data_IF_736496112687
#
_entry.id   IF_736496112687
#
_cell.length_a   1.000
_cell.length_b   1.000
_cell.length_c   1.000
_cell.angle_alpha   90.00
_cell.angle_beta   90.00
_cell.angle_gamma   90.00
#
_symmetry.space_group_name_H-M   'P 1'
#
loop_
_entity.id
_entity.type
_entity.pdbx_description
1 polymer ?
#
# COMPACT_ATOMS: atom_id res chain seq x y z
N UNK A 1 1.64 -8.78 -18.68
CA UNK A 1 3.05 -10.22 -18.57
C UNK A 1 2.40 -10.22 -17.08
N UNK A 2 1.98 -11.37 -16.50
CA UNK A 2 1.97 -11.43 -15.36
C UNK A 2 3.69 -12.10 -15.31
N UNK A 3 3.61 -11.43 -14.22
CA UNK A 3 5.43 -11.59 -13.79
C UNK A 3 5.19 -12.77 -12.51
N UNK A 4 6.53 -14.24 -12.77
CA UNK A 4 6.93 -14.94 -11.82
C UNK A 4 6.70 -14.09 -10.70
N UNK A 5 6.08 -14.95 -9.86
CA UNK A 5 5.74 -14.37 -8.26
C UNK A 5 7.48 -14.96 -7.38
N UNK A 6 7.99 -14.19 -6.70
CA UNK A 6 9.30 -14.63 -6.31
C UNK A 6 9.29 -15.50 -5.01
N UNK A 7 10.50 -16.11 -4.95
CA UNK A 7 10.21 -17.06 -4.18
C UNK A 7 11.03 -17.00 -2.98
N UNK A 8 10.42 -17.39 -2.23
CA UNK A 8 11.51 -16.99 -0.56
C UNK A 8 12.50 -17.11 -0.62
N UNK A 9 13.42 -18.54 -1.38
CA UNK A 9 14.82 -18.60 -1.00
C UNK A 9 15.55 -17.24 -2.02
N UNK A 10 14.70 -16.94 -2.94
CA UNK A 10 15.12 -15.58 -3.50
C UNK A 10 15.56 -14.59 -2.69
N UNK A 11 14.94 -14.01 -2.09
CA UNK A 11 14.34 -13.10 -1.22
C UNK A 11 15.30 -13.00 -0.25
N UNK A 12 15.66 -14.58 0.63
CA UNK A 12 16.69 -14.63 1.60
C UNK A 12 17.85 -14.52 1.24
N UNK A 13 18.27 -15.10 -0.09
CA UNK A 13 19.67 -14.59 -0.83
C UNK A 13 20.10 -12.98 -0.75
N UNK A 14 19.00 -12.45 -1.25
CA UNK A 14 18.37 -11.29 -1.35
C UNK A 14 19.52 -10.43 -0.35
N UNK A 15 18.57 -10.71 0.68
CA UNK A 15 18.74 -9.92 1.95
C UNK A 15 19.62 -10.46 2.61
N UNK A 16 20.04 -11.60 2.96
CA UNK A 16 21.92 -11.79 3.48
C UNK A 16 22.82 -10.95 2.57
N UNK A 17 22.33 -10.84 0.89
CA UNK A 17 24.12 -10.18 0.17
C UNK A 17 23.85 -8.64 0.45
N UNK A 18 22.56 -8.19 0.89
CA UNK A 18 21.95 -6.70 0.69
C UNK A 18 22.81 -6.29 2.50
N UNK A 19 22.39 -6.66 3.25
CA UNK A 19 22.42 -6.11 4.69
C UNK A 19 24.03 -6.56 5.24
N UNK A 20 24.64 -7.97 4.75
CA UNK A 20 25.88 -8.22 4.67
C UNK A 20 25.74 -9.11 6.29
N UNK A 21 25.02 -9.43 6.72
CA UNK A 21 24.67 -10.40 7.99
C UNK A 21 23.66 -11.19 7.74
N UNK A 22 23.50 -12.02 9.17
CA UNK A 22 22.49 -12.63 9.09
C UNK A 22 20.92 -12.02 9.06
N UNK A 23 20.15 -12.69 8.30
CA UNK A 23 18.46 -12.12 7.90
C UNK A 23 18.08 -13.49 8.62
N UNK A 24 16.97 -13.30 9.58
CA UNK A 24 16.22 -14.42 9.92
C UNK A 24 14.68 -14.15 9.50
N UNK A 25 13.75 -15.28 9.65
CA UNK A 25 12.71 -15.39 9.54
C UNK A 25 11.57 -14.74 8.55
N UNK A 26 12.42 -14.79 7.16
CA UNK A 26 11.86 -14.76 5.99
C UNK A 26 10.47 -15.81 5.89
N UNK A 27 9.49 -14.55 5.44
CA UNK A 27 8.04 -15.30 5.30
C UNK A 27 7.43 -14.34 4.67
N UNK A 28 6.66 -15.33 3.46
CA UNK A 28 5.70 -14.62 2.57
C UNK A 28 4.45 -14.17 3.23
N UNK A 29 3.76 -12.62 3.67
CA UNK A 29 2.74 -12.00 4.04
C UNK A 29 1.69 -12.07 3.37
N UNK A 30 1.98 -11.75 1.95
CA UNK A 30 0.83 -11.92 0.96
C UNK A 30 1.30 -11.07 -0.14
N UNK A 31 0.43 -11.90 -1.34
CA UNK A 31 0.79 -11.49 -2.56
C UNK A 31 -0.46 -10.57 -3.12
N UNK A 32 -0.34 -9.44 -3.68
CA UNK A 32 -1.25 -8.86 -4.13
C UNK A 32 -1.50 -8.74 -5.80
N UNK A 33 -2.17 -8.29 -6.36
CA UNK A 33 -1.95 -8.37 -7.91
C UNK A 33 -0.71 -7.17 -8.55
N UNK A 34 -0.56 -6.57 -7.47
CA UNK A 34 0.66 -5.12 -8.08
C UNK A 34 2.18 -5.52 -7.32
N UNK A 35 2.05 -6.34 -6.30
CA UNK A 35 2.51 -6.53 -5.13
C UNK A 35 3.31 -8.21 -4.33
N UNK A 36 4.52 -8.67 -4.12
CA UNK A 36 4.47 -9.79 -2.80
C UNK A 36 5.16 -8.76 -2.04
N UNK A 37 4.77 -9.09 -0.74
CA UNK A 37 4.97 -9.05 0.92
C UNK A 37 5.39 -9.94 1.56
N UNK A 38 6.88 -9.67 2.16
CA UNK A 38 7.79 -11.03 2.89
C UNK A 38 8.38 -10.18 4.45
N UNK A 39 7.90 -10.50 5.42
CA UNK A 39 8.29 -10.31 6.61
C UNK A 39 9.57 -10.40 7.08
N UNK A 40 10.87 -10.43 7.57
CA UNK A 40 12.31 -10.95 7.68
C UNK A 40 12.59 -9.91 9.21
N UNK A 41 13.52 -10.48 10.19
CA UNK A 41 14.31 -9.98 11.17
C UNK A 41 15.75 -9.74 10.48
N UNK A 42 16.36 -8.34 10.76
CA UNK A 42 17.28 -8.13 10.86
C UNK A 42 17.76 -7.51 12.04
N UNK A 43 19.10 -8.38 13.09
CA UNK A 43 19.25 -8.03 14.32
C UNK A 43 18.10 -8.20 14.98
N UNK A 44 17.41 -7.44 15.72
CA UNK A 44 16.64 -6.69 16.75
C UNK A 44 15.42 -6.41 16.14
N UNK A 45 15.42 -6.06 14.90
CA UNK A 45 14.15 -5.16 14.70
C UNK A 45 13.77 -6.35 13.08
N UNK A 46 12.09 -5.68 13.18
CA UNK A 46 10.91 -6.87 12.40
C UNK A 46 10.82 -5.79 10.93
N UNK A 47 10.69 -6.18 9.85
CA UNK A 47 10.88 -5.57 8.64
C UNK A 47 10.04 -6.27 7.73
N UNK A 48 9.20 -5.14 6.97
CA UNK A 48 8.64 -5.87 5.57
C UNK A 48 9.07 -5.44 4.45
N UNK A 49 9.48 -6.38 4.00
CA UNK A 49 10.30 -6.04 2.02
C UNK A 49 8.75 -6.27 1.10
N UNK A 50 8.33 -5.03 0.99
CA UNK A 50 7.73 -5.35 -0.36
C UNK A 50 8.33 -5.29 -1.53
N UNK A 51 7.95 -6.54 -3.45
CA UNK A 51 8.44 -5.85 -4.54
C UNK A 51 7.21 -5.52 -5.41
N UNK A 52 7.56 -4.70 -5.95
CA UNK A 52 6.40 -3.99 -7.33
C UNK A 52 7.10 -3.60 -8.41
N UNK A 53 6.28 -3.22 -9.62
CA UNK A 53 6.86 -2.85 -10.48
C UNK A 53 7.40 -1.48 -10.13
N UNK A 54 7.07 -0.61 -9.62
CA UNK A 54 6.46 0.84 -9.92
C UNK A 54 7.76 1.50 -8.94
N UNK A 55 8.75 1.97 -8.68
CA UNK A 55 9.32 3.13 -7.44
C UNK A 55 8.35 3.84 -7.01
N UNK A 56 7.49 4.59 -7.48
CA UNK A 56 6.75 5.97 -7.31
C UNK A 56 5.69 5.64 -6.12
N UNK A 57 5.03 4.46 -6.44
CA UNK A 57 4.11 3.90 -5.32
C UNK A 57 4.91 3.63 -3.85
N UNK A 58 6.00 3.53 -3.95
CA UNK A 58 6.82 3.21 -2.47
C UNK A 58 7.06 4.65 -1.79
N UNK A 59 7.51 5.67 -3.21
CA UNK A 59 7.75 6.98 -2.58
C UNK A 59 6.75 7.54 -2.26
N UNK A 60 5.36 6.91 -2.49
CA UNK A 60 4.30 7.39 -2.08
C UNK A 60 3.67 7.51 -0.34
N UNK A 61 4.05 6.25 -0.34
CA UNK A 61 4.18 5.30 0.81
C UNK A 61 4.90 6.10 1.70
N UNK A 62 6.18 6.30 0.94
CA UNK A 62 7.14 7.07 2.01
C UNK A 62 6.85 8.09 2.64
N UNK A 63 6.22 9.22 1.44
CA UNK A 63 5.68 10.41 1.88
C UNK A 63 4.53 10.60 2.77
N UNK A 64 3.46 9.43 2.87
CA UNK A 64 2.33 9.06 3.65
C UNK A 64 3.26 8.83 4.98
N UNK A 65 3.92 8.10 5.35
CA UNK A 65 4.46 7.81 6.23
C UNK A 65 4.87 9.22 7.28
N UNK A 66 5.10 10.42 6.77
CA UNK A 66 5.28 11.71 7.17
C UNK A 66 4.39 11.89 8.13
N UNK A 67 3.05 11.65 7.85
CA UNK A 67 1.26 11.96 8.49
C UNK A 67 1.44 10.48 9.74
N UNK A 68 1.85 10.10 9.83
CA UNK A 68 1.76 9.27 11.30
C UNK A 68 1.25 10.14 12.36
N UNK A 69 0.86 9.73 13.45
CA UNK A 69 -0.21 10.58 14.36
C UNK A 69 -0.27 9.59 15.26
N UNK A 70 -0.80 9.76 16.86
CA UNK A 70 -1.05 8.70 17.82
C UNK A 70 -1.94 7.59 17.17
N UNK A 71 -3.01 8.42 16.12
CA UNK A 71 -4.47 7.08 16.37
C UNK A 71 -4.39 7.40 14.47
N UNK A 72 -2.90 7.24 13.82
CA UNK A 72 -2.94 6.92 12.75
C UNK A 72 -1.38 6.35 12.47
N UNK A 73 -1.07 5.07 12.55
CA UNK A 73 0.09 4.27 12.91
C UNK A 73 0.69 4.38 11.12
N UNK A 74 1.55 4.47 10.55
CA UNK A 74 1.63 4.36 9.08
C UNK A 74 3.48 3.64 9.64
N UNK A 75 3.34 2.88 8.77
CA UNK A 75 5.09 2.08 8.77
C UNK A 75 6.09 2.90 8.00
N UNK A 76 7.02 3.27 9.10
CA UNK A 76 7.89 3.91 8.20
C UNK A 76 8.38 3.34 6.92
N UNK A 77 8.72 3.81 5.80
CA UNK A 77 9.91 3.38 5.18
C UNK A 77 11.06 3.56 5.08
N UNK A 78 12.19 2.92 5.45
CA UNK A 78 13.22 2.85 5.50
C UNK A 78 14.16 2.99 4.34
N UNK A 79 13.65 2.51 3.28
CA UNK A 79 14.52 1.93 2.10
C UNK A 79 13.67 1.72 1.16
N UNK A 80 14.20 2.46 -0.41
CA UNK A 80 13.41 2.06 -1.69
C UNK A 80 14.43 1.72 -2.49
N UNK A 81 14.62 0.60 -3.70
CA UNK A 81 15.68 -0.01 -4.41
C UNK A 81 15.32 -0.53 -5.46
N UNK A 82 16.26 -1.11 -6.35
CA UNK A 82 15.86 -1.82 -7.05
C UNK A 82 16.24 -3.34 -7.20
N UNK A 83 16.13 -4.55 -6.95
CA UNK A 83 16.35 -5.72 -6.87
C UNK A 83 15.79 -6.80 -7.70
N UNK A 84 16.13 -8.25 -8.01
CA UNK A 84 15.45 -9.02 -8.58
C UNK A 84 14.27 -8.88 -9.65
N UNK A 85 15.11 -8.03 -10.75
CA UNK A 85 14.05 -7.15 -11.51
C UNK A 85 13.11 -6.11 -11.38
N UNK A 86 12.79 -6.32 -10.36
CA UNK A 86 11.44 -5.41 -9.78
C UNK A 86 12.08 -4.05 -8.65
N UNK A 87 11.54 -2.80 -8.52
CA UNK A 87 11.58 -1.93 -7.37
C UNK A 87 11.15 -3.04 -5.90
N UNK A 88 11.74 -2.39 -4.78
CA UNK A 88 11.39 -2.77 -3.46
C UNK A 88 10.92 -1.54 -2.35
N UNK A 89 10.54 -1.90 -1.49
CA UNK A 89 10.74 -0.74 -0.26
C UNK A 89 10.43 -1.74 1.13
N UNK A 90 11.45 -1.67 1.26
CA UNK A 90 11.53 -1.83 2.74
C UNK A 90 10.85 -0.96 4.15
N UNK A 91 10.09 -1.22 5.29
CA UNK A 91 9.58 -0.84 5.84
C UNK A 91 9.83 -0.92 7.42
N UNK A 92 9.03 -0.74 8.44
CA UNK A 92 8.99 -1.35 9.85
C UNK A 92 7.78 -2.13 9.83
N UNK A 93 7.98 -3.45 10.10
CA UNK A 93 6.80 -4.12 10.49
C UNK A 93 5.91 -3.60 11.69
N UNK A 94 4.42 -3.05 10.72
CA UNK A 94 2.75 -3.34 11.08
C UNK A 94 2.59 -4.69 12.07
N UNK A 95 2.49 -5.23 12.81
CA UNK A 95 1.80 -6.74 13.76
C UNK A 95 0.71 -6.10 13.64
N UNK A 96 -0.48 -7.60 13.46
CA UNK A 96 -1.91 -7.27 13.39
C UNK A 96 -2.51 -8.16 12.53
N UNK A 97 -3.31 -8.53 12.24
CA UNK A 97 -4.06 -9.42 11.45
C UNK A 97 -4.88 -8.88 10.57
N UNK A 98 -4.92 -9.32 9.02
CA UNK A 98 -5.64 -8.19 7.94
C UNK A 98 -7.37 -8.49 8.78
N UNK A 99 -7.85 -6.78 7.71
CA UNK A 99 -9.47 -6.98 7.97
C UNK A 99 -10.52 -8.12 7.54
N UNK A 100 -9.45 -8.66 6.33
CA UNK A 100 -10.66 -9.70 5.64
C UNK A 100 -10.43 -10.71 6.24
N UNK A 101 -9.60 -11.74 7.02
CA UNK A 101 -9.42 -12.61 7.53
C UNK A 101 -10.57 -12.36 9.12
N UNK A 102 -10.85 -11.53 9.17
CA UNK A 102 -12.17 -11.18 10.45
C UNK A 102 -13.61 -11.81 10.56
N UNK A 103 -13.67 -12.47 11.65
CA UNK A 103 -15.34 -12.88 11.83
C UNK A 103 -15.93 -11.84 12.27
N UNK A 104 -17.50 -11.76 12.06
CA UNK A 104 -18.20 -11.17 12.02
C UNK A 104 -18.38 -10.30 14.01
N UNK A 105 -18.24 -11.22 14.60
CA UNK A 105 -17.81 -10.69 16.33
C UNK A 105 -16.36 -9.90 16.15
N UNK A 106 -15.28 -10.45 15.96
CA UNK A 106 -13.80 -9.48 15.67
C UNK A 106 -14.16 -7.49 15.09
N UNK A 107 -14.69 -8.42 13.97
CA UNK A 107 -15.19 -7.20 13.11
C UNK A 107 -16.02 -5.76 13.54
N UNK A 108 -17.00 -6.34 14.41
CA UNK A 108 -17.83 -5.52 15.24
C UNK A 108 -16.78 -4.78 16.40
N UNK A 109 -15.96 -5.83 17.32
CA UNK A 109 -14.91 -5.53 17.86
C UNK A 109 -14.18 -3.92 17.41
N UNK A 110 -13.67 -4.36 16.63
CA UNK A 110 -12.64 -3.23 15.48
C UNK A 110 -13.37 -2.23 15.15
N UNK A 111 -14.46 -1.87 14.77
CA UNK A 111 -15.60 -1.05 14.10
C UNK A 111 -14.46 0.66 14.63
N UNK A 112 -15.26 0.38 16.32
CA UNK A 112 -14.16 2.01 16.58
C UNK A 112 -13.08 2.58 16.63
N UNK A 113 -12.38 1.38 16.21
CA UNK A 113 -10.65 1.61 16.10
C UNK A 113 -10.85 2.19 14.95
N UNK A 114 -11.33 1.44 13.51
CA UNK A 114 -11.12 1.57 12.41
C UNK A 114 -11.84 3.65 12.25
N UNK A 115 -13.20 3.36 13.15
CA UNK A 115 -13.96 5.20 13.01
C UNK A 115 -12.57 5.88 13.48
N UNK A 116 -11.97 5.87 14.78
CA UNK A 116 -11.02 6.16 15.21
C UNK A 116 -9.56 6.88 14.44
N UNK A 117 -9.10 5.71 13.36
CA UNK A 117 -8.25 6.24 12.46
C UNK A 117 -8.84 7.03 11.18
N UNK A 118 -9.64 6.55 10.65
CA UNK A 118 -10.71 7.52 10.16
C UNK A 118 -10.38 8.83 10.14
N UNK A 119 -11.11 9.12 11.58
CA UNK A 119 -11.28 11.05 11.96
C UNK A 119 -9.70 11.57 11.95
N UNK A 120 -8.48 10.05 12.56
CA UNK A 120 -7.14 10.88 12.54
C UNK A 120 -7.12 11.21 10.76
N UNK A 121 -7.42 10.55 10.13
CA UNK A 121 -7.00 10.80 8.90
C UNK A 121 -7.65 12.23 8.39
N UNK A 122 -8.86 12.49 8.57
CA UNK A 122 -9.35 13.31 8.47
C UNK A 122 -9.14 14.64 8.74
N UNK A 123 -8.54 14.71 9.84
CA UNK A 123 -7.72 15.94 11.05
C UNK A 123 -6.37 15.76 10.20
N UNK A 124 -5.38 14.98 9.62
CA UNK A 124 -3.85 15.11 9.15
C UNK A 124 -4.38 16.75 8.51
N UNK A 125 -2.90 17.29 9.12
CA UNK A 125 -2.49 18.51 8.07
C UNK A 125 -2.12 18.35 6.50
N UNK A 126 -3.12 18.47 5.87
CA UNK A 126 -2.62 18.00 3.98
C UNK A 126 -2.28 19.61 3.15
N UNK A 127 -2.51 20.56 4.00
CA UNK A 127 -1.89 22.02 3.49
C UNK A 127 -0.48 22.00 2.67
N UNK A 128 0.21 21.22 2.72
CA UNK A 128 1.49 20.95 1.48
C UNK A 128 1.15 19.78 0.34
N UNK A 129 -0.33 19.51 0.06
CA UNK A 129 -0.48 18.97 -1.30
C UNK A 129 -1.26 19.67 -1.79
N UNK A 130 -1.45 19.07 -2.88
CA UNK A 130 -2.57 20.25 -4.20
C UNK A 130 -3.26 19.60 -4.66
N UNK A 131 -4.17 19.74 -5.05
CA UNK A 131 -5.36 18.99 -6.28
C UNK A 131 -5.78 17.51 -5.69
N UNK A 132 -7.01 16.84 -6.44
CA UNK A 132 -7.74 16.04 -5.72
C UNK A 132 -7.29 14.55 -6.55
N UNK A 133 -7.65 13.50 -6.03
CA UNK A 133 -7.18 12.25 -6.75
C UNK A 133 -5.66 11.77 -6.22
N UNK A 134 -5.45 10.84 -7.16
CA UNK A 134 -4.18 9.95 -6.75
C UNK A 134 -2.76 11.03 -6.91
N UNK A 135 -2.39 11.74 -5.76
CA UNK A 135 -1.29 12.37 -5.59
C UNK A 135 0.78 11.49 -6.36
N UNK A 136 1.26 12.56 -7.52
CA UNK A 136 2.62 12.03 -7.54
C UNK A 136 3.13 12.22 -6.23
N UNK A 137 4.64 12.11 -6.26
CA UNK A 137 5.64 11.83 -6.02
C UNK A 137 5.90 13.54 -5.37
N UNK A 138 5.20 14.50 -6.22
CA UNK A 138 5.43 15.61 -5.28
C UNK A 138 4.50 16.33 -4.59
N UNK A 139 3.90 15.44 -4.51
CA UNK A 139 2.36 15.80 -3.00
C UNK A 139 1.01 16.70 -3.99
N UNK A 140 1.52 16.55 -5.72
CA UNK A 140 0.05 16.78 -6.00
C UNK A 140 -0.84 16.11 -7.28
N UNK A 141 -1.76 15.99 -7.18
CA UNK A 141 -2.81 15.66 -7.67
C UNK A 141 -3.39 16.23 -9.02
N UNK A 142 -4.03 15.60 -10.03
CA UNK A 142 -4.18 16.03 -11.16
C UNK A 142 -5.65 17.06 -11.24
N UNK A 143 -6.45 16.70 -10.59
CA UNK A 143 -7.73 17.09 -10.87
C UNK A 143 -8.14 18.36 -9.42
N UNK A 144 -8.74 19.35 -10.10
CA UNK A 144 -9.30 20.35 -9.72
C UNK A 144 -10.26 20.23 -8.08
N UNK A 145 -11.14 19.56 -8.73
CA UNK A 145 -12.50 18.93 -7.04
C UNK A 145 -12.37 17.21 -7.44
N UNK A 146 -13.09 16.87 -6.55
CA UNK A 146 -13.63 15.52 -6.33
C UNK A 146 -14.54 14.90 -7.66
N UNK A 147 -15.01 15.99 -7.67
CA UNK A 147 -16.34 15.57 -8.86
C UNK A 147 -15.71 15.23 -10.06
N UNK A 148 -14.31 15.96 -10.23
CA UNK A 148 -13.48 15.65 -11.81
C UNK A 148 -12.62 14.21 -12.13
N UNK A 149 -12.37 14.26 -10.41
CA UNK A 149 -11.79 12.99 -10.10
C UNK A 149 -12.54 11.89 -9.82
N UNK A 150 -13.79 11.79 -9.86
CA UNK A 150 -14.87 10.42 -9.81
C UNK A 150 -15.19 10.74 -11.36
N UNK A 151 -15.41 11.64 -11.92
CA UNK A 151 -16.04 11.57 -13.14
C UNK A 151 -15.22 10.92 -14.03
N UNK A 152 -13.90 11.67 -14.47
CA UNK A 152 -12.87 10.74 -14.87
C UNK A 152 -13.16 8.83 -15.11
N UNK A 153 -13.38 8.15 -13.82
CA UNK A 153 -13.71 6.93 -14.03
C UNK A 153 -14.78 6.65 -15.49
N UNK A 154 -15.57 7.65 -15.76
CA UNK A 154 -15.91 7.47 -17.21
C UNK A 154 -15.30 7.36 -18.26
N UNK A 155 -13.46 7.85 -17.95
CA UNK A 155 -13.20 7.83 -19.43
C UNK A 155 -11.98 6.64 -19.15
N UNK A 156 -11.90 5.98 -17.90
CA UNK A 156 -10.69 4.12 -17.95
C UNK A 156 -11.22 3.64 -19.02
N UNK A 157 -10.46 2.56 -19.76
CA UNK A 157 -11.01 1.69 -20.90
C UNK A 157 -11.50 0.88 -20.32
N UNK A 158 -12.74 0.16 -20.89
CA UNK A 158 -13.36 -0.78 -20.63
C UNK A 158 -12.21 -2.21 -20.76
N UNK A 159 -12.28 -2.98 -19.15
CA UNK A 159 -11.52 -3.91 -19.20
C UNK A 159 -12.28 -5.22 -18.87
N UNK A 160 -11.62 -6.70 -19.08
CA UNK A 160 -12.81 -7.37 -17.97
C UNK A 160 -13.24 -7.36 -16.74
N UNK A 161 -11.97 -6.04 -16.41
CA UNK A 161 -12.75 -6.28 -14.41
C UNK A 161 -14.00 -4.62 -14.24
N UNK A 162 -13.57 -4.15 -15.57
CA UNK A 162 -14.14 -3.10 -15.82
C UNK A 162 -16.34 -3.02 -16.20
N UNK A 163 -16.02 -4.51 -17.17
CA UNK A 163 -17.23 -4.72 -17.87
C UNK A 163 -18.45 -4.74 -17.10
N UNK A 164 -19.24 -3.75 -18.11
CA UNK A 164 -20.77 -3.77 -17.26
C UNK A 164 -21.12 -2.52 -16.22
N UNK A 165 -19.80 -1.96 -15.31
CA UNK A 165 -19.74 -1.05 -14.28
C UNK A 165 -20.51 -0.15 -14.85
N UNK A 166 -20.31 0.59 -16.19
CA UNK A 166 -20.75 1.96 -16.85
C UNK A 166 -22.46 1.73 -17.19
N UNK A 167 -22.42 0.53 -17.54
CA UNK A 167 -24.06 0.48 -17.88
C UNK A 167 -24.92 0.29 -16.40
N UNK A 168 -24.10 -0.05 -15.19
CA UNK A 168 -24.84 -0.18 -13.99
C UNK A 168 -25.17 1.30 -13.69
N UNK A 169 -23.78 1.98 -13.67
CA UNK A 169 -24.18 3.26 -13.17
C UNK A 169 -24.92 4.43 -13.98
N UNK A 170 -25.31 4.03 -15.47
CA UNK A 170 -26.25 5.02 -16.18
C UNK A 170 -27.71 4.21 -16.12
N UNK A 171 -27.85 3.14 -14.93
CA UNK A 171 -29.48 2.65 -14.91
C UNK A 171 -30.14 2.66 -13.63
N UNK A 172 -29.23 3.37 -12.69
CA UNK A 172 -28.96 3.61 -11.25
C UNK A 172 -29.81 5.25 -11.07
N UNK A 173 -31.12 5.04 -10.26
CA UNK A 173 -31.55 6.48 -10.63
C UNK A 173 -30.65 7.28 -9.20
N UNK A 174 -30.09 8.18 -9.55
CA UNK A 174 -29.58 9.37 -8.65
C UNK A 174 -30.83 10.16 -7.98
#
# INVERSE_FOLDING_TARGET
MEQKPLEITEIESFLHTHFKQTVSDVALLGKGEWSQAFSFRNLDNDYVIRFGLYSDDFKKDQIAAAYTASDLSIPKVVEIGQALGRSFAISERAFGNMLDGLDEPQMVQIVPAVFQMLDAMRMTDISSTSGYGNWNTEKIAPYSTWQEYLLDAWNDPVTSRTYGWRASLQNSPI
#
